data_IF_011276827210
#
_entry.id   IF_011276827210
#
_cell.length_a   1.000
_cell.length_b   1.000
_cell.length_c   1.000
_cell.angle_alpha   90.00
_cell.angle_beta   90.00
_cell.angle_gamma   90.00
#
_symmetry.space_group_name_H-M   'P 1'
#
loop_
_entity.id
_entity.type
_entity.pdbx_description
1 polymer ?
#
# COMPACT_ATOMS: atom_id res chain seq x y z
N UNK A 1 3.20 28.58 -4.79
CA UNK A 1 3.97 27.29 -5.00
C UNK A 1 4.03 26.94 -3.30
N UNK A 2 4.61 27.80 -2.52
CA UNK A 2 4.41 27.41 -1.12
C UNK A 2 3.34 26.80 -0.30
N UNK A 3 2.15 27.51 -0.73
CA UNK A 3 1.08 27.25 0.46
C UNK A 3 0.40 25.79 -0.22
N UNK A 4 1.31 25.34 -1.45
CA UNK A 4 0.42 23.75 -2.02
C UNK A 4 1.55 22.94 -1.05
N UNK A 5 2.92 23.12 -1.03
CA UNK A 5 3.48 22.41 -0.13
C UNK A 5 3.41 21.92 1.43
N UNK A 6 3.13 23.38 1.78
CA UNK A 6 2.48 23.19 3.76
C UNK A 6 1.01 22.70 3.37
N UNK A 7 0.22 22.46 2.67
CA UNK A 7 -0.94 21.90 2.98
C UNK A 7 -1.01 20.74 2.54
N UNK A 8 0.21 20.06 1.63
CA UNK A 8 0.64 19.06 1.68
C UNK A 8 1.18 17.94 2.89
N UNK A 9 1.99 18.67 3.21
CA UNK A 9 3.05 18.62 4.18
C UNK A 9 2.14 18.18 6.08
N UNK A 10 1.27 19.41 5.73
CA UNK A 10 -0.06 19.11 6.83
C UNK A 10 -0.80 18.20 6.50
N UNK A 11 -1.08 18.07 5.55
CA UNK A 11 -2.73 16.75 5.46
C UNK A 11 -1.62 15.27 5.39
N UNK A 12 -0.63 15.42 4.97
CA UNK A 12 0.41 14.40 4.92
C UNK A 12 0.23 13.80 6.16
N UNK A 13 0.96 14.83 7.16
CA UNK A 13 0.65 14.19 8.62
C UNK A 13 -0.59 13.97 9.75
N UNK A 14 -1.47 14.60 9.00
CA UNK A 14 -2.95 14.28 9.48
C UNK A 14 -3.67 12.93 9.28
N UNK A 15 -3.40 12.91 7.93
CA UNK A 15 -4.24 11.70 6.75
C UNK A 15 -3.32 10.43 7.06
N UNK A 16 -2.53 11.24 6.00
CA UNK A 16 -1.70 9.56 5.79
C UNK A 16 -1.23 8.94 7.02
N UNK A 17 -0.42 9.63 7.78
CA UNK A 17 0.10 8.99 8.87
C UNK A 17 -0.59 8.32 9.67
N UNK A 18 -0.04 6.74 9.73
CA UNK A 18 -0.11 5.69 10.41
C UNK A 18 -0.60 5.68 11.89
N UNK A 19 -1.23 5.77 12.67
CA UNK A 19 -1.71 5.22 14.15
C UNK A 19 -2.33 4.06 14.66
N UNK A 20 -1.48 2.95 15.04
CA UNK A 20 -2.07 1.85 15.81
C UNK A 20 -3.47 2.43 16.21
N UNK A 21 -4.59 1.48 15.99
CA UNK A 21 -5.92 1.67 16.58
C UNK A 21 -6.27 0.04 16.66
N UNK A 22 -7.31 -0.20 17.41
CA UNK A 22 -8.24 -1.47 17.34
C UNK A 22 -8.12 -2.49 15.96
N UNK A 23 -8.29 -1.59 14.81
CA UNK A 23 -8.81 -2.23 13.53
C UNK A 23 -7.62 -2.79 13.20
N UNK A 24 -6.34 -2.54 13.81
CA UNK A 24 -4.69 -2.81 13.43
C UNK A 24 -5.13 -4.39 13.69
N UNK A 25 -5.75 -4.57 14.66
CA UNK A 25 -5.41 -6.18 15.60
C UNK A 25 -7.30 -6.99 14.74
N UNK A 26 -7.98 -6.38 14.09
CA UNK A 26 -8.99 -7.30 13.88
C UNK A 26 -9.11 -8.60 13.15
N UNK A 27 -9.63 -9.03 13.10
CA UNK A 27 -9.72 -10.57 12.44
C UNK A 27 -8.43 -11.39 13.17
N UNK A 28 -8.36 -11.39 14.26
CA UNK A 28 -7.25 -12.14 14.93
C UNK A 28 -5.58 -12.02 15.01
N UNK A 29 -5.42 -10.70 14.02
CA UNK A 29 -4.04 -10.43 13.81
C UNK A 29 -3.28 -10.14 15.12
N UNK A 30 -2.19 -10.36 15.23
CA UNK A 30 -1.14 -9.85 16.45
C UNK A 30 -0.62 -9.25 16.22
N UNK A 31 -0.32 -8.57 14.48
CA UNK A 31 0.46 -7.35 14.47
C UNK A 31 -0.30 -6.74 13.74
N UNK A 32 -0.07 -5.13 13.01
CA UNK A 32 -0.89 -4.80 12.44
C UNK A 32 -1.12 -5.25 10.95
N UNK A 33 -2.30 -5.38 10.76
CA UNK A 33 -3.02 -6.09 9.19
C UNK A 33 -2.26 -5.25 8.13
N UNK A 34 -2.50 -3.88 8.22
CA UNK A 34 -2.11 -2.81 7.69
C UNK A 34 -0.64 -2.65 6.95
N UNK A 35 0.35 -4.09 7.94
CA UNK A 35 1.64 -4.03 7.26
C UNK A 35 2.90 -2.45 7.86
N UNK A 36 1.90 -2.00 9.07
CA UNK A 36 3.00 -1.13 9.50
C UNK A 36 3.76 -1.55 11.13
N UNK A 37 4.78 -1.47 10.99
CA UNK A 37 6.07 -0.24 10.01
C UNK A 37 6.06 -0.45 9.00
N UNK A 38 6.33 0.18 7.62
CA UNK A 38 6.79 -0.69 6.75
C UNK A 38 8.29 -1.17 6.77
N UNK A 39 8.89 -1.52 5.67
CA UNK A 39 10.63 -2.12 5.79
C UNK A 39 10.70 -0.32 5.48
N UNK A 40 12.07 -0.02 6.60
CA UNK A 40 13.19 0.95 5.98
C UNK A 40 13.80 0.92 4.92
N UNK A 41 13.74 1.82 3.62
CA UNK A 41 14.74 1.49 2.85
C UNK A 41 15.76 3.14 2.27
N UNK A 42 16.43 2.81 2.82
CA UNK A 42 17.28 4.04 2.28
C UNK A 42 17.40 5.03 0.68
N UNK A 43 17.53 3.98 0.08
CA UNK A 43 18.08 4.39 -1.50
C UNK A 43 17.02 3.33 -2.41
N UNK A 44 16.29 3.63 -3.27
CA UNK A 44 15.82 2.61 -4.54
C UNK A 44 16.83 2.00 -4.88
N UNK A 45 16.07 0.62 -5.23
CA UNK A 45 17.28 -0.54 -6.26
C UNK A 45 16.22 -1.29 -6.78
N UNK A 46 16.83 -1.89 -7.77
CA UNK A 46 16.36 -3.11 -8.60
C UNK A 46 16.52 -4.17 -7.70
N UNK A 47 15.52 -5.04 -7.95
CA UNK A 47 15.57 -6.49 -6.74
C UNK A 47 15.88 -7.63 -7.91
N UNK A 48 16.73 -8.20 -8.57
CA UNK A 48 17.09 -9.24 -9.38
C UNK A 48 16.62 -9.85 -9.27
N UNK A 49 16.00 -10.52 -7.96
CA UNK A 49 15.48 -11.82 -7.67
C UNK A 49 14.15 -11.78 -7.71
N UNK A 50 13.69 -10.66 -7.48
CA UNK A 50 11.94 -10.59 -7.53
C UNK A 50 11.22 -10.16 -9.29
N UNK A 51 12.63 -9.37 -9.89
CA UNK A 51 12.58 -8.43 -10.98
C UNK A 51 11.47 -7.53 -10.37
N UNK A 52 12.00 -7.24 -9.23
CA UNK A 52 11.19 -5.27 -8.90
C UNK A 52 11.97 -4.28 -8.80
N UNK A 53 11.53 -3.12 -8.97
CA UNK A 53 12.17 -1.94 -8.74
C UNK A 53 11.35 -1.33 -7.05
N UNK A 54 12.68 -1.68 -6.35
CA UNK A 54 11.95 -1.27 -4.64
C UNK A 54 12.05 0.17 -4.37
N UNK A 55 11.07 1.05 -4.44
CA UNK A 55 11.01 2.13 -4.07
C UNK A 55 11.52 2.77 -2.33
N UNK A 56 12.23 3.98 -2.35
CA UNK A 56 12.92 4.26 -0.69
C UNK A 56 11.44 4.82 -0.17
N UNK A 57 12.08 4.11 1.11
CA UNK A 57 10.99 3.99 2.19
C UNK A 57 11.67 5.22 3.59
N UNK A 58 11.61 6.46 3.76
CA UNK A 58 12.28 6.98 4.66
C UNK A 58 11.59 7.53 6.03
N UNK A 59 10.26 6.85 5.56
CA UNK A 59 8.91 7.38 6.91
C UNK A 59 8.21 5.94 7.02
N UNK A 60 8.58 5.10 7.92
CA UNK A 60 7.80 3.59 7.59
C UNK A 60 6.64 3.49 8.24
N UNK A 61 5.78 4.84 8.69
CA UNK A 61 4.84 5.00 9.02
C UNK A 61 4.20 6.40 8.59
N UNK A 62 4.46 6.01 6.94
CA UNK A 62 3.57 7.02 5.89
C UNK A 62 3.26 5.77 4.97
N UNK A 63 1.60 6.48 4.95
CA UNK A 63 0.82 5.41 3.59
C UNK A 63 1.97 6.13 2.31
N UNK A 64 1.82 5.49 1.28
CA UNK A 64 2.63 5.74 -0.05
C UNK A 64 1.11 6.77 -0.65
N UNK A 65 1.78 8.20 -0.50
CA UNK A 65 -0.14 8.83 -1.10
C UNK A 65 0.61 9.97 -1.69
N UNK A 66 -0.51 10.74 -3.21
CA UNK A 66 0.17 11.66 -4.09
C UNK A 66 -0.46 12.85 -3.46
N UNK A 67 0.80 14.05 -3.66
CA UNK A 67 -0.11 15.16 -3.37
C UNK A 67 -0.65 15.99 -3.24
N UNK A 68 -1.21 15.58 -4.53
CA UNK A 68 -2.68 16.39 -5.08
C UNK A 68 -3.93 15.68 -4.99
N UNK A 69 -3.79 14.47 -4.67
CA UNK A 69 -4.75 13.30 -4.11
C UNK A 69 -5.21 14.14 -2.34
N UNK A 70 -3.74 14.19 -2.05
CA UNK A 70 -4.10 14.73 -0.55
C UNK A 70 -4.53 15.82 -0.36
N UNK A 71 -3.95 16.65 -0.88
CA UNK A 71 -4.85 17.99 -0.92
C UNK A 71 -6.10 18.62 -1.07
N UNK A 72 -6.88 18.00 -2.40
CA UNK A 72 -7.95 17.89 -2.79
C UNK A 72 -8.74 17.23 -2.43
N UNK A 73 -8.39 15.75 -1.96
CA UNK A 73 -9.48 15.21 -1.23
C UNK A 73 -9.62 14.67 0.11
N UNK A 74 -8.09 15.31 0.88
CA UNK A 74 -8.63 15.57 2.22
C UNK A 74 -8.76 14.41 2.82
N UNK A 75 -8.40 12.91 2.65
CA UNK A 75 -8.93 11.68 2.88
C UNK A 75 -7.48 10.87 3.14
N UNK A 76 -7.47 9.94 3.68
CA UNK A 76 -6.50 8.89 4.10
C UNK A 76 -6.53 7.79 1.97
N UNK A 77 -5.56 7.56 1.77
CA UNK A 77 -5.31 6.50 0.60
C UNK A 77 -4.21 6.35 0.11
N UNK A 78 -3.84 5.02 0.16
CA UNK A 78 -2.79 3.97 -0.12
C UNK A 78 -2.25 3.79 -1.89
N UNK A 79 -1.12 4.39 -2.07
CA UNK A 79 -1.22 3.79 -3.14
C UNK A 79 -0.17 3.11 -3.86
N UNK A 80 0.32 2.33 -4.08
CA UNK A 80 1.35 1.18 -4.32
C UNK A 80 1.59 0.99 -5.95
N UNK A 81 2.43 1.33 -6.44
CA UNK A 81 3.32 1.21 -7.66
C UNK A 81 3.61 -0.65 -7.95
N UNK A 82 3.08 -0.85 -8.81
CA UNK A 82 2.87 -2.36 -9.24
C UNK A 82 3.82 -2.49 -10.13
N UNK A 83 5.67 -2.81 -10.17
CA UNK A 83 6.33 -2.94 -10.48
C UNK A 83 7.39 -4.10 -10.92
N UNK A 84 6.49 -4.94 -10.90
CA UNK A 84 6.95 -6.03 -11.33
C UNK A 84 5.22 -7.33 -11.76
N UNK A 85 6.40 -8.04 -12.99
CA UNK A 85 4.89 -8.71 -13.61
C UNK A 85 4.35 -9.83 -12.99
N UNK A 86 5.34 -10.05 -11.83
CA UNK A 86 4.78 -11.12 -10.78
C UNK A 86 3.54 -10.72 -10.17
N UNK A 87 3.64 -8.96 -9.14
CA UNK A 87 2.95 -8.32 -8.31
C UNK A 87 2.20 -7.82 -9.10
N UNK A 88 1.78 -7.41 -10.81
CA UNK A 88 0.72 -7.13 -11.53
C UNK A 88 -0.11 -8.33 -11.40
N UNK A 89 0.11 -9.25 -11.92
CA UNK A 89 -0.79 -10.86 -11.75
C UNK A 89 -1.19 -11.00 -10.95
N UNK A 90 -0.64 -11.13 -9.62
CA UNK A 90 -1.21 -11.20 -8.47
C UNK A 90 -1.92 -9.96 -7.88
N UNK A 91 -1.98 -9.10 -8.10
CA UNK A 91 -2.88 -7.60 -8.23
C UNK A 91 -4.02 -8.06 -9.05
N UNK A 92 -3.61 -8.24 -10.65
CA UNK A 92 -5.23 -8.62 -11.06
C UNK A 92 -6.03 -9.82 -10.62
N UNK A 93 -5.23 -11.07 -10.23
CA UNK A 93 -5.98 -12.00 -8.98
C UNK A 93 -7.02 -11.56 -8.03
N UNK A 94 -6.62 -10.68 -7.69
CA UNK A 94 -7.15 -10.10 -6.12
C UNK A 94 -7.99 -9.41 -6.81
N UNK A 95 -7.86 -8.43 -7.31
CA UNK A 95 -8.78 -7.45 -7.88
C UNK A 95 -10.19 -8.32 -8.84
N UNK A 96 -9.86 -9.21 -9.42
CA UNK A 96 -10.85 -10.32 -10.33
C UNK A 96 -11.57 -10.88 -9.28
N UNK A 97 -10.92 -11.72 -8.12
CA UNK A 97 -11.85 -12.25 -7.02
C UNK A 97 -12.78 -11.45 -5.89
N UNK A 98 -12.47 -10.16 -6.06
CA UNK A 98 -12.91 -9.15 -5.19
C UNK A 98 -13.88 -8.84 -5.68
N UNK A 99 -14.21 -8.06 -7.14
CA UNK A 99 -15.39 -7.69 -7.59
C UNK A 99 -16.25 -8.75 -7.99
N UNK A 100 -15.57 -9.90 -8.75
CA UNK A 100 -16.70 -11.04 -8.78
C UNK A 100 -16.85 -11.73 -7.56
N UNK A 101 -16.83 -11.84 -6.67
CA UNK A 101 -17.12 -12.31 -5.51
C UNK A 101 -17.28 -13.44 -5.55
N UNK A 102 -16.21 -14.54 -6.59
CA UNK A 102 -16.10 -15.74 -6.61
C UNK A 102 -16.57 -17.10 -5.32
N UNK A 103 -16.96 -17.68 -5.12
CA UNK A 103 -17.44 -18.71 -3.81
C UNK A 103 -16.57 -19.40 -3.65
N UNK A 104 -15.29 -19.99 -5.19
CA UNK A 104 -14.25 -20.56 -4.64
C UNK A 104 -12.88 -19.73 -4.38
N UNK A 105 -12.15 -19.15 -3.28
CA UNK A 105 -11.03 -18.83 -3.68
C UNK A 105 -9.50 -19.38 -4.49
N UNK A 106 -9.32 -18.00 -4.50
CA UNK A 106 -8.40 -17.88 -5.68
C UNK A 106 -7.11 -19.63 -5.38
N UNK A 107 -6.81 -19.68 -4.05
CA UNK A 107 -5.43 -21.11 -3.95
C UNK A 107 -6.16 -22.16 -4.13
N UNK A 108 -7.85 -22.28 -4.31
CA UNK A 108 -8.24 -23.56 -4.63
C UNK A 108 -8.36 -23.30 -6.44
N UNK A 109 -8.71 -22.51 -6.93
CA UNK A 109 -8.53 -22.11 -8.10
C UNK A 109 -6.88 -22.54 -8.71
N UNK A 110 -6.21 -21.99 -8.29
CA UNK A 110 -4.69 -22.36 -8.59
C UNK A 110 -4.28 -23.51 -8.08
N UNK A 111 -5.10 -24.45 -7.62
CA UNK A 111 -4.74 -26.23 -7.24
C UNK A 111 -5.31 -26.66 -8.22
N UNK A 112 -6.00 -26.22 -9.31
CA UNK A 112 -6.69 -27.26 -10.50
C UNK A 112 -5.90 -26.87 -11.51
N UNK A 113 -4.70 -25.68 -11.74
CA UNK A 113 -3.85 -25.69 -12.87
C UNK A 113 -2.50 -26.89 -12.55
#
# INVERSE_FOLDING_TARGET
MHRFEEEVKCCGEHLQRHAHRDVCYKYGHNSCRFNFPHEYIPHSYYDKETQSVITACLDVLMDYYNDFITVYCRHNHDMKCILSGRSCKAAMYYITDYITKMSLKMYEILSLL
#
